data_IF_623218872915
#
_entry.id   IF_623218872915
#
_cell.length_a   1.000
_cell.length_b   1.000
_cell.length_c   1.000
_cell.angle_alpha   90.00
_cell.angle_beta   90.00
_cell.angle_gamma   90.00
#
_symmetry.space_group_name_H-M   'P 1'
#
loop_
_entity.id
_entity.type
_entity.pdbx_description
1 polymer ?
#
# COMPACT_ATOMS: atom_id res chain seq x y z
N UNK A 1 5.09 -68.91 45.25
CA UNK A 1 3.94 -68.80 46.62
C UNK A 1 3.70 -66.93 46.23
N UNK A 2 2.81 -66.62 46.56
CA UNK A 2 1.59 -65.78 46.67
C UNK A 2 1.40 -64.96 45.92
N UNK A 3 0.23 -64.69 45.30
CA UNK A 3 -0.42 -63.89 44.49
C UNK A 3 -0.82 -62.41 45.27
N UNK A 4 -0.77 -61.49 44.60
CA UNK A 4 -1.60 -60.37 45.39
C UNK A 4 -2.17 -60.08 43.89
N UNK A 5 -3.39 -59.72 44.09
CA UNK A 5 -4.67 -59.33 43.55
C UNK A 5 -4.56 -57.99 43.25
N UNK A 6 -4.46 -56.86 43.02
CA UNK A 6 -4.73 -55.35 42.36
C UNK A 6 -6.19 -55.36 41.52
N UNK A 7 -7.13 -54.51 42.90
CA UNK A 7 -8.37 -54.20 42.21
C UNK A 7 -8.66 -52.74 40.72
N UNK A 8 -9.00 -53.63 39.80
CA UNK A 8 -9.63 -52.51 38.85
C UNK A 8 -10.34 -51.04 39.35
N UNK A 9 -9.82 -50.07 39.47
CA UNK A 9 -10.23 -48.42 39.47
C UNK A 9 -11.24 -48.07 37.89
N UNK A 10 -12.16 -48.19 37.62
CA UNK A 10 -12.85 -47.53 36.21
C UNK A 10 -12.59 -46.07 36.51
N UNK A 11 -11.39 -45.67 35.95
CA UNK A 11 -11.68 -44.32 35.67
C UNK A 11 -13.05 -43.46 34.82
N UNK A 12 -13.31 -42.70 35.42
CA UNK A 12 -14.57 -42.08 34.68
C UNK A 12 -13.52 -40.89 33.48
N UNK A 13 -14.39 -41.29 32.78
CA UNK A 13 -13.80 -40.37 31.52
C UNK A 13 -14.61 -39.65 31.45
N UNK A 14 -13.83 -38.14 31.82
CA UNK A 14 -14.29 -36.89 31.68
C UNK A 14 -14.87 -36.49 30.39
N UNK A 15 -15.86 -36.23 29.78
CA UNK A 15 -16.58 -35.70 28.74
C UNK A 15 -16.39 -34.32 28.46
N UNK A 16 -15.05 -34.43 27.67
CA UNK A 16 -14.88 -32.85 26.66
C UNK A 16 -16.09 -32.65 25.98
N UNK A 17 -16.80 -31.56 26.59
CA UNK A 17 -17.94 -30.87 25.57
C UNK A 17 -17.31 -30.15 24.77
N UNK A 18 -17.02 -30.53 23.51
CA UNK A 18 -16.47 -29.75 22.38
C UNK A 18 -17.84 -28.80 22.54
N UNK A 19 -16.41 -27.28 22.51
CA UNK A 19 -18.05 -26.04 22.00
C UNK A 19 -18.50 -26.60 20.86
N UNK A 20 -19.54 -25.55 20.26
CA UNK A 20 -20.22 -25.99 19.19
C UNK A 20 -19.05 -25.06 18.65
N UNK A 21 -18.69 -25.70 17.08
CA UNK A 21 -18.59 -25.03 15.72
C UNK A 21 -18.82 -23.89 15.58
N UNK A 22 -18.56 -22.98 15.65
CA UNK A 22 -18.99 -22.10 14.84
C UNK A 22 -19.36 -22.40 13.41
N UNK A 23 -20.74 -22.33 13.10
CA UNK A 23 -21.17 -22.49 11.62
C UNK A 23 -20.83 -21.48 10.81
N UNK A 24 -19.41 -22.16 9.91
CA UNK A 24 -19.15 -20.86 8.99
C UNK A 24 -20.53 -20.70 8.22
N UNK A 25 -20.60 -19.12 8.28
CA UNK A 25 -21.62 -17.80 7.16
C UNK A 25 -21.85 -19.24 5.99
N UNK A 26 -22.57 -19.60 5.75
CA UNK A 26 -22.96 -20.66 4.80
C UNK A 26 -24.03 -19.47 3.64
N UNK A 27 -22.45 -19.34 2.95
CA UNK A 27 -22.93 -18.39 1.49
C UNK A 27 -23.92 -19.40 1.01
N UNK A 28 -25.37 -19.17 0.92
CA UNK A 28 -26.08 -19.60 -0.08
C UNK A 28 -26.39 -18.55 -1.30
N UNK A 29 -25.37 -18.66 -1.90
CA UNK A 29 -25.37 -17.63 -2.81
C UNK A 29 -25.79 -18.90 -4.30
N UNK A 30 -27.55 -18.93 -4.00
CA UNK A 30 -28.87 -19.38 -5.12
C UNK A 30 -27.91 -18.97 -6.14
N UNK A 31 -28.89 -20.03 -7.20
CA UNK A 31 -29.05 -19.37 -8.72
C UNK A 31 -29.77 -17.94 -9.52
N UNK A 32 -30.02 -17.21 -8.28
CA UNK A 32 -30.45 -16.38 -8.23
C UNK A 32 -29.88 -15.21 -8.08
N UNK A 33 -28.70 -15.31 -7.09
CA UNK A 33 -27.32 -14.26 -7.28
C UNK A 33 -26.60 -14.69 -8.19
N UNK A 34 -26.14 -15.04 -8.93
CA UNK A 34 -25.29 -15.62 -10.35
C UNK A 34 -26.31 -15.05 -11.42
N UNK A 35 -27.48 -15.09 -11.66
CA UNK A 35 -28.21 -14.23 -12.55
C UNK A 35 -28.34 -12.99 -12.12
N UNK A 36 -28.42 -12.78 -11.16
CA UNK A 36 -28.45 -11.43 -11.39
C UNK A 36 -27.16 -10.05 -11.23
N UNK A 37 -25.78 -11.67 -10.87
CA UNK A 37 -25.00 -10.96 -11.62
C UNK A 37 -24.60 -10.74 -12.94
N UNK A 38 -25.11 -11.98 -13.57
CA UNK A 38 -24.97 -12.02 -15.62
C UNK A 38 -25.73 -10.65 -15.99
N UNK A 39 -27.11 -10.48 -15.47
CA UNK A 39 -28.00 -9.27 -15.94
C UNK A 39 -27.17 -7.55 -15.15
N UNK A 40 -26.53 -8.10 -14.25
CA UNK A 40 -25.57 -6.37 -14.07
C UNK A 40 -25.44 -5.76 -15.08
N UNK A 41 -25.70 -4.53 -15.66
CA UNK A 41 -25.07 -3.86 -16.22
C UNK A 41 -23.69 -3.48 -15.75
N UNK A 42 -22.61 -4.01 -16.79
CA UNK A 42 -21.30 -3.25 -16.64
C UNK A 42 -21.24 -1.67 -16.71
N UNK A 43 -20.45 -1.60 -15.23
CA UNK A 43 -20.47 -0.48 -14.31
C UNK A 43 -19.74 0.38 -15.97
N UNK A 44 -20.83 1.45 -16.34
CA UNK A 44 -20.21 2.34 -17.18
C UNK A 44 -18.77 3.65 -17.29
N UNK A 45 -18.33 3.28 -15.80
CA UNK A 45 -17.08 3.71 -15.65
C UNK A 45 -16.07 2.74 -15.27
N UNK A 46 -15.05 2.57 -15.91
CA UNK A 46 -13.73 1.77 -15.45
C UNK A 46 -13.35 1.93 -13.69
N UNK A 47 -13.15 1.53 -12.81
CA UNK A 47 -12.16 1.30 -12.00
C UNK A 47 -11.20 2.01 -11.95
N UNK A 48 -10.37 2.66 -11.71
CA UNK A 48 -8.98 3.33 -11.46
C UNK A 48 -8.53 2.54 -10.25
N UNK A 49 -7.51 2.35 -10.45
CA UNK A 49 -6.79 1.58 -9.62
C UNK A 49 -5.22 2.00 -10.47
N UNK A 50 -4.17 3.24 -9.27
CA UNK A 50 -3.54 4.02 -10.07
C UNK A 50 -2.24 3.59 -8.79
N UNK A 51 -1.03 3.26 -9.37
CA UNK A 51 0.19 3.01 -8.30
C UNK A 51 0.94 4.33 -8.70
N UNK A 52 1.10 4.92 -7.88
CA UNK A 52 2.25 6.43 -8.25
C UNK A 52 3.61 5.87 -7.43
N UNK A 53 4.40 5.65 -8.37
CA UNK A 53 5.80 5.19 -7.62
C UNK A 53 6.71 6.03 -8.30
N UNK A 54 7.74 6.43 -7.35
CA UNK A 54 9.55 7.37 -7.09
C UNK A 54 9.90 7.33 -6.22
N UNK A 55 10.54 8.23 -6.26
CA UNK A 55 11.45 8.23 -4.83
C UNK A 55 10.82 9.41 -4.15
N UNK A 56 11.45 9.68 -3.16
CA UNK A 56 11.32 10.58 -2.08
C UNK A 56 10.90 12.31 -2.54
N UNK A 57 10.46 13.33 -2.28
CA UNK A 57 9.75 14.45 -3.06
C UNK A 57 9.70 14.18 -4.56
N UNK A 58 8.89 13.37 -4.84
CA UNK A 58 8.29 13.11 -6.34
C UNK A 58 7.10 13.49 -6.59
N UNK A 59 6.39 14.26 -5.56
CA UNK A 59 4.84 14.94 -5.61
C UNK A 59 4.05 13.70 -6.25
N UNK A 60 4.14 12.15 -5.35
CA UNK A 60 2.99 11.22 -5.61
C UNK A 60 1.82 11.65 -4.91
N UNK A 61 2.11 12.13 -3.19
CA UNK A 61 0.81 12.02 -2.69
C UNK A 61 -0.36 13.40 -2.91
N UNK A 62 0.92 14.41 -3.88
CA UNK A 62 0.25 15.76 -4.39
C UNK A 62 -0.71 15.24 -6.02
N UNK A 63 -0.13 14.45 -6.73
CA UNK A 63 -0.72 13.64 -8.00
C UNK A 63 -2.17 12.78 -7.89
N UNK A 64 -2.08 12.15 -6.70
CA UNK A 64 -3.11 11.61 -6.12
C UNK A 64 -4.16 12.32 -5.74
N UNK A 65 -4.04 13.14 -5.22
CA UNK A 65 -5.14 14.43 -4.57
C UNK A 65 -5.40 15.38 -6.14
N UNK A 66 -4.34 15.96 -7.04
CA UNK A 66 -4.75 16.19 -7.89
C UNK A 66 -6.20 15.16 -9.07
N UNK A 67 -5.73 13.63 -9.29
CA UNK A 67 -6.43 12.90 -9.81
C UNK A 67 -8.15 12.34 -8.65
N UNK A 68 -7.96 12.58 -7.61
CA UNK A 68 -8.80 12.29 -6.64
C UNK A 68 -10.50 12.61 -6.92
N UNK A 69 -10.65 14.26 -7.69
CA UNK A 69 -11.54 14.99 -7.93
C UNK A 69 -11.80 15.68 -8.92
N UNK A 70 -12.46 15.74 -9.59
CA UNK A 70 -12.80 17.09 -10.56
C UNK A 70 -13.51 17.95 -10.20
N UNK A 71 -13.88 18.77 -10.91
CA UNK A 71 -14.28 20.24 -10.39
C UNK A 71 -15.70 19.74 -9.82
N UNK A 72 -16.83 19.10 -10.51
CA UNK A 72 -17.79 18.76 -10.39
C UNK A 72 -17.81 18.11 -8.90
N UNK A 73 -17.70 16.95 -8.31
CA UNK A 73 -16.26 16.63 -7.10
C UNK A 73 -16.95 17.14 -6.09
N UNK A 74 -15.31 18.26 -6.55
CA UNK A 74 -15.23 19.29 -5.42
C UNK A 74 -16.74 19.92 -5.08
N UNK A 75 -17.29 20.44 -5.88
CA UNK A 75 -18.29 21.51 -5.87
C UNK A 75 -19.84 20.49 -4.64
N UNK A 76 -19.72 19.46 -5.24
CA UNK A 76 -20.83 18.61 -4.70
C UNK A 76 -20.25 18.22 -3.24
N UNK A 77 -18.73 18.68 -2.85
CA UNK A 77 -18.29 18.09 -1.26
C UNK A 77 -18.10 16.69 -1.06
N UNK A 78 -17.97 16.01 -2.45
CA UNK A 78 -17.23 14.42 -2.44
C UNK A 78 -15.88 14.79 -1.56
N UNK A 79 -15.59 13.46 -0.17
CA UNK A 79 -14.77 13.19 0.32
C UNK A 79 -13.54 12.44 -0.46
N UNK A 80 -12.56 12.79 -0.09
CA UNK A 80 -11.52 12.18 -0.16
C UNK A 80 -10.88 11.21 1.15
N UNK A 81 -10.44 9.72 1.68
CA UNK A 81 -10.14 9.48 2.30
C UNK A 81 -8.70 8.90 2.02
N UNK A 82 -7.52 9.37 2.76
CA UNK A 82 -5.92 9.30 2.85
C UNK A 82 -5.83 8.39 4.21
N UNK A 83 -5.31 7.58 3.61
CA UNK A 83 -4.47 6.16 4.91
C UNK A 83 -3.15 7.08 4.84
N UNK A 84 -2.81 7.75 5.71
CA UNK A 84 -1.44 7.94 5.70
C UNK A 84 -0.65 7.48 6.47
N UNK A 85 0.22 6.63 5.80
CA UNK A 85 1.29 5.77 6.54
C UNK A 85 2.53 6.19 7.04
N UNK A 86 2.64 7.18 6.05
CA UNK A 86 4.51 8.40 6.16
C UNK A 86 4.18 9.10 7.27
N UNK A 87 2.75 10.40 7.33
CA UNK A 87 2.48 10.67 8.60
C UNK A 87 3.25 11.90 7.93
N UNK A 88 3.02 12.48 6.39
CA UNK A 88 3.10 13.54 5.50
C UNK A 88 2.12 14.01 4.75
N UNK A 89 0.89 13.27 4.59
CA UNK A 89 -0.18 13.87 3.53
C UNK A 89 -0.65 15.16 4.38
N UNK A 90 -0.60 15.57 5.41
CA UNK A 90 -0.86 17.03 5.63
C UNK A 90 -0.43 18.12 5.53
N UNK A 91 0.90 17.91 4.95
CA UNK A 91 1.47 18.92 4.75
C UNK A 91 1.20 19.12 3.11
N UNK A 92 1.30 17.96 2.17
CA UNK A 92 0.64 18.13 0.91
C UNK A 92 -0.67 18.69 0.91
N UNK A 93 -1.48 18.18 1.62
CA UNK A 93 -3.10 18.49 1.82
C UNK A 93 -2.98 20.21 2.01
N UNK A 94 -2.16 20.72 2.75
CA UNK A 94 -2.49 22.25 3.18
C UNK A 94 -2.18 22.89 1.87
N UNK A 95 -0.91 22.18 1.52
CA UNK A 95 -0.34 22.84 0.46
C UNK A 95 -1.26 22.97 -0.98
N UNK A 96 -1.62 22.25 -1.66
CA UNK A 96 -2.51 21.73 -2.55
C UNK A 96 -4.32 22.03 -2.41
N UNK A 97 -4.65 21.83 -1.29
CA UNK A 97 -6.05 22.11 -0.98
C UNK A 97 -6.16 22.67 0.40
N UNK A 98 -5.71 23.72 0.76
CA UNK A 98 -5.70 24.55 1.90
C UNK A 98 -7.47 24.88 2.22
N UNK A 99 -7.60 24.58 3.64
CA UNK A 99 -9.18 24.51 3.95
C UNK A 99 -10.10 23.86 3.76
N UNK A 100 -9.60 22.67 2.77
CA UNK A 100 -10.60 21.28 2.47
C UNK A 100 -11.01 20.59 3.13
N UNK A 101 -12.10 20.99 3.69
CA UNK A 101 -12.25 19.68 4.91
C UNK A 101 -12.92 18.15 4.84
N UNK A 102 -13.33 18.65 3.18
CA UNK A 102 -13.99 17.31 2.65
C UNK A 102 -12.51 16.46 2.13
N UNK A 103 -10.76 16.62 2.52
CA UNK A 103 -10.21 15.62 2.55
C UNK A 103 -9.82 15.26 4.00
N UNK A 104 -10.23 13.89 3.95
CA UNK A 104 -9.86 13.32 5.44
C UNK A 104 -9.04 12.51 5.67
N UNK A 105 -7.41 12.56 6.53
CA UNK A 105 -6.24 12.31 7.07
C UNK A 105 -6.58 11.26 7.83
N UNK A 106 -6.43 9.76 8.13
CA UNK A 106 -6.54 8.92 8.68
C UNK A 106 -4.96 8.77 9.15
N UNK A 107 -4.06 9.36 9.68
CA UNK A 107 -2.92 8.61 10.57
C UNK A 107 -3.14 7.43 11.33
N UNK A 108 -2.25 6.34 10.70
CA UNK A 108 -2.38 5.00 11.78
C UNK A 108 -1.70 5.50 12.54
N UNK A 109 -0.18 5.37 12.41
CA UNK A 109 0.51 5.50 13.75
C UNK A 109 0.57 7.15 14.34
N UNK A 110 -0.16 7.02 15.36
CA UNK A 110 -0.64 8.28 15.81
C UNK A 110 -0.11 7.82 17.45
N UNK A 111 0.60 8.74 17.78
CA UNK A 111 1.65 8.62 19.16
C UNK A 111 0.33 8.89 20.53
N UNK A 112 -0.64 9.34 19.93
CA UNK A 112 -2.11 9.34 20.78
C UNK A 112 -2.75 8.44 21.21
N UNK A 113 -2.48 7.11 20.36
CA UNK A 113 -3.01 5.88 20.41
C UNK A 113 -2.54 4.56 21.15
N UNK A 114 -2.47 4.49 22.46
CA UNK A 114 -1.73 3.97 23.38
C UNK A 114 -1.96 2.40 22.74
N UNK A 115 -3.09 1.92 21.72
CA UNK A 115 -3.24 0.50 21.53
C UNK A 115 -2.25 0.21 20.69
N UNK A 116 -1.56 0.93 20.08
CA UNK A 116 -0.38 0.36 19.33
C UNK A 116 0.93 0.43 19.60
N UNK A 117 0.98 1.16 20.98
CA UNK A 117 2.12 0.88 21.66
C UNK A 117 2.36 -0.24 22.40
N UNK A 118 3.96 -0.74 22.70
CA UNK A 118 4.04 -1.74 23.28
C UNK A 118 3.98 -0.94 25.19
N UNK A 119 4.37 -1.19 26.56
CA UNK A 119 4.66 -0.49 27.35
C UNK A 119 6.29 0.06 27.43
N UNK A 120 6.72 -0.54 26.62
CA UNK A 120 7.94 0.44 26.63
C UNK A 120 7.86 1.37 25.34
N UNK A 121 7.07 1.77 24.96
CA UNK A 121 6.42 2.85 24.28
C UNK A 121 7.28 2.28 22.63
N UNK A 122 7.51 1.03 22.44
CA UNK A 122 7.79 0.65 21.05
C UNK A 122 6.76 0.13 20.25
N UNK A 123 6.99 0.79 18.79
CA UNK A 123 5.88 0.34 17.93
C UNK A 123 4.65 -0.88 18.51
N UNK A 124 3.74 -1.69 18.33
CA UNK A 124 3.17 -2.79 17.89
C UNK A 124 2.81 -2.83 17.09
N UNK A 125 3.73 -3.42 16.02
CA UNK A 125 3.41 -3.81 14.59
C UNK A 125 1.69 -4.60 14.41
N UNK A 126 2.05 -5.69 15.07
CA UNK A 126 1.28 -6.71 14.31
C UNK A 126 -0.64 -5.89 14.97
N UNK A 127 -0.69 -4.90 16.16
CA UNK A 127 -1.35 -4.40 16.60
C UNK A 127 -1.82 -2.97 15.30
N UNK A 128 -0.75 -2.37 14.87
CA UNK A 128 -0.83 -1.41 13.88
C UNK A 128 -1.18 -2.24 12.54
N UNK A 129 -0.97 -3.00 12.31
CA UNK A 129 -1.86 -3.85 11.21
C UNK A 129 -3.26 -4.45 10.94
N UNK A 130 -3.53 -4.81 12.45
CA UNK A 130 -4.64 -5.40 12.54
C UNK A 130 -5.54 -4.28 12.80
N UNK A 131 -5.59 -2.54 13.30
CA UNK A 131 -5.84 -1.54 12.98
C UNK A 131 -5.76 -1.12 11.65
N UNK A 132 -5.08 -0.90 10.91
CA UNK A 132 -5.19 -0.85 9.48
C UNK A 132 -5.92 -1.40 8.85
N UNK A 133 -5.87 -2.94 9.08
CA UNK A 133 -6.96 -3.73 8.24
C UNK A 133 -8.58 -3.28 8.92
N UNK A 134 -8.73 -3.05 10.43
CA UNK A 134 -10.36 -2.79 10.19
C UNK A 134 -10.75 -0.97 10.01
N UNK A 135 -9.51 -0.18 9.76
CA UNK A 135 -9.91 1.27 9.01
C UNK A 135 -10.32 0.66 7.42
N UNK A 136 -9.79 -0.30 7.14
CA UNK A 136 -10.02 -0.45 5.28
C UNK A 136 -11.28 -1.28 5.64
N UNK A 137 -11.78 -2.06 6.49
CA UNK A 137 -13.34 -2.59 6.66
C UNK A 137 -14.18 -1.74 6.90
N UNK A 138 -14.03 -0.84 7.74
CA UNK A 138 -15.02 0.43 7.69
C UNK A 138 -15.04 0.99 6.99
N UNK A 139 -14.25 1.61 5.99
CA UNK A 139 -13.95 2.24 4.65
C UNK A 139 -14.78 1.54 3.68
N UNK A 140 -14.75 0.36 3.91
CA UNK A 140 -15.93 -0.65 2.50
C UNK A 140 -17.41 -0.42 3.07
N UNK A 141 -17.48 -0.28 3.93
CA UNK A 141 -18.91 -0.22 4.81
C UNK A 141 -19.29 1.22 4.35
N UNK A 142 -18.27 2.26 4.50
CA UNK A 142 -19.36 3.20 4.57
C UNK A 142 -18.88 3.32 3.32
N UNK A 143 -18.34 3.14 2.20
CA UNK A 143 -18.64 3.32 0.93
C UNK A 143 -19.77 3.30 0.37
N UNK A 144 -20.34 1.34 1.04
CA UNK A 144 -21.33 1.08 0.36
C UNK A 144 -22.79 1.61 1.03
N UNK A 145 -22.46 2.18 2.44
CA UNK A 145 -23.63 2.69 2.86
C UNK A 145 -23.85 4.15 2.35
N UNK A 146 -23.12 5.02 1.99
CA UNK A 146 -22.76 6.18 1.05
C UNK A 146 -22.10 6.23 -0.07
N UNK A 147 -22.08 5.49 -1.12
CA UNK A 147 -21.35 5.22 -2.13
C UNK A 147 -21.54 7.04 -3.04
N UNK A 148 -22.09 8.10 -2.55
CA UNK A 148 -22.18 9.07 -3.41
C UNK A 148 -21.53 9.94 -2.04
N UNK A 149 -21.11 9.77 -1.38
CA UNK A 149 -20.30 10.89 -0.57
C UNK A 149 -18.95 10.89 -1.22
N UNK A 150 -17.99 9.79 -1.53
CA UNK A 150 -16.96 9.68 -1.88
C UNK A 150 -16.49 9.64 -3.18
N UNK A 151 -15.48 10.30 -3.05
CA UNK A 151 -14.94 10.24 -4.49
C UNK A 151 -13.67 9.48 -4.70
N UNK A 152 -12.58 9.19 -3.93
CA UNK A 152 -11.26 8.35 -3.97
C UNK A 152 -11.32 7.89 -2.43
N UNK A 153 -10.85 6.95 -2.74
CA UNK A 153 -9.37 6.90 -1.57
C UNK A 153 -8.02 6.30 -1.54
N UNK A 154 -7.15 7.22 -1.43
CA UNK A 154 -5.19 7.00 -1.11
C UNK A 154 -5.13 6.50 0.07
N UNK A 155 -3.98 5.47 -0.47
CA UNK A 155 -3.07 4.75 0.43
C UNK A 155 -1.39 5.19 0.49
N UNK A 156 -1.24 6.16 1.41
CA UNK A 156 0.01 7.11 1.18
C UNK A 156 0.77 6.31 1.85
N UNK A 157 1.88 5.84 1.26
CA UNK A 157 3.03 5.35 2.02
C UNK A 157 2.56 3.54 2.24
N UNK A 158 2.56 3.23 0.60
CA UNK A 158 2.43 1.46 0.48
C UNK A 158 4.26 1.06 0.84
N UNK A 159 5.10 1.36 0.94
CA UNK A 159 6.63 0.75 0.82
C UNK A 159 6.49 0.82 2.45
N UNK A 160 6.73 2.11 3.09
CA UNK A 160 6.61 1.78 4.84
C UNK A 160 5.25 0.94 5.04
N UNK A 161 4.21 0.62 4.63
CA UNK A 161 3.35 -0.17 5.40
C UNK A 161 3.68 -1.83 4.90
N UNK A 162 4.63 -1.82 3.97
CA UNK A 162 5.24 -3.33 4.18
C UNK A 162 6.39 -3.42 4.68
N UNK A 163 7.42 -2.41 5.22
CA UNK A 163 8.26 -2.48 6.40
C UNK A 163 7.53 -2.94 7.52
N UNK A 164 6.61 -2.22 7.53
CA UNK A 164 5.56 -2.27 9.08
C UNK A 164 5.39 -4.10 8.90
N UNK A 165 4.94 -4.46 7.64
CA UNK A 165 4.35 -6.17 7.52
C UNK A 165 5.50 -6.75 7.80
N UNK A 166 6.65 -6.68 7.66
CA UNK A 166 8.27 -7.05 7.86
C UNK A 166 8.63 -6.93 9.38
N UNK A 167 8.25 -5.99 10.05
CA UNK A 167 8.47 -5.82 11.41
C UNK A 167 7.25 -7.19 12.33
N UNK A 168 6.30 -6.85 11.60
CA UNK A 168 5.03 -7.18 11.89
C UNK A 168 5.51 -9.00 12.54
N UNK A 169 5.78 -9.41 11.05
CA UNK A 169 6.62 -10.73 10.82
C UNK A 169 7.72 -11.01 11.58
N UNK A 170 8.71 -10.22 12.12
CA UNK A 170 9.61 -10.58 13.23
C UNK A 170 9.13 -11.06 14.13
N UNK A 171 8.17 -9.83 15.04
CA UNK A 171 7.81 -9.96 15.70
C UNK A 171 7.07 -11.88 16.15
N UNK A 172 6.38 -11.54 15.41
CA UNK A 172 5.72 -12.69 15.61
C UNK A 172 6.54 -14.27 15.23
N UNK A 173 7.89 -14.53 15.04
CA UNK A 173 8.80 -15.10 14.38
C UNK A 173 9.45 -15.11 16.10
N UNK A 174 10.07 -13.76 16.41
CA UNK A 174 10.39 -14.06 18.05
C UNK A 174 9.76 -14.42 18.95
N UNK A 175 8.14 -14.25 19.07
CA UNK A 175 7.42 -14.71 20.08
C UNK A 175 6.96 -16.14 19.15
N UNK A 176 7.22 -16.77 18.69
CA UNK A 176 6.55 -18.21 18.19
C UNK A 176 7.10 -19.31 19.48
N UNK A 177 6.22 -20.03 19.91
CA UNK A 177 6.27 -21.10 21.13
C UNK A 177 7.58 -22.34 20.39
N UNK A 178 7.81 -22.60 19.44
CA UNK A 178 8.58 -23.35 18.95
C UNK A 178 9.90 -22.82 18.10
N UNK A 179 11.06 -22.50 18.11
CA UNK A 179 12.07 -22.29 17.46
C UNK A 179 11.84 -20.72 16.97
N UNK A 180 12.10 -19.83 18.23
CA UNK A 180 11.95 -18.08 17.92
C UNK A 180 13.55 -17.81 17.41
N UNK A 181 13.19 -16.98 16.70
CA UNK A 181 14.57 -16.28 15.95
C UNK A 181 15.09 -15.17 17.01
N UNK A 182 16.57 -15.41 16.98
CA UNK A 182 16.99 -13.77 17.33
C UNK A 182 17.67 -13.19 16.40
N UNK A 183 17.31 -11.64 16.28
CA UNK A 183 17.42 -11.20 15.42
C UNK A 183 18.85 -10.16 15.54
N UNK A 184 18.78 -10.33 17.13
CA UNK A 184 20.10 -9.92 17.69
C UNK A 184 21.17 -10.38 17.25
N UNK A 185 21.24 -12.23 17.47
CA UNK A 185 21.99 -13.02 17.00
C UNK A 185 22.43 -13.47 15.52
N UNK A 186 21.44 -12.67 15.01
CA UNK A 186 22.50 -12.58 13.37
C UNK A 186 21.39 -13.49 12.69
N UNK A 187 20.55 -13.87 13.25
CA UNK A 187 19.29 -15.00 12.65
C UNK A 187 18.98 -14.57 11.10
N UNK A 188 19.18 -15.54 10.38
CA UNK A 188 18.19 -14.82 9.15
C UNK A 188 16.57 -15.69 8.73
N UNK A 189 15.98 -14.61 7.92
CA UNK A 189 14.83 -15.25 7.76
C UNK A 189 14.66 -16.03 6.32
N UNK A 190 14.19 -17.46 6.59
CA UNK A 190 14.62 -17.66 5.44
C UNK A 190 13.16 -17.59 4.49
N UNK A 191 12.92 -18.41 3.34
CA UNK A 191 11.68 -17.81 2.06
C UNK A 191 10.55 -18.35 2.92
N UNK A 192 10.13 -19.32 3.65
CA UNK A 192 8.56 -20.04 4.16
C UNK A 192 8.53 -18.61 5.09
N UNK A 193 8.97 -18.18 5.73
CA UNK A 193 9.29 -17.10 6.92
C UNK A 193 8.58 -15.77 6.12
N UNK A 194 8.91 -15.06 4.68
CA UNK A 194 8.73 -13.96 3.82
C UNK A 194 7.88 -14.05 3.34
N UNK A 195 7.14 -15.17 3.47
CA UNK A 195 5.38 -15.58 3.50
C UNK A 195 4.58 -15.06 3.72
N UNK A 196 4.99 -14.86 5.85
CA UNK A 196 4.01 -13.94 6.27
C UNK A 196 4.17 -12.77 6.25
N UNK A 197 5.03 -11.85 6.04
CA UNK A 197 4.88 -10.60 5.72
C UNK A 197 4.06 -10.60 4.41
N UNK A 198 4.02 -11.21 3.58
CA UNK A 198 3.74 -10.87 1.55
C UNK A 198 2.17 -10.92 2.18
N UNK A 199 2.32 -12.42 3.00
CA UNK A 199 0.65 -12.50 3.20
C UNK A 199 -0.12 -11.02 3.94
N UNK A 200 0.22 -10.48 4.60
CA UNK A 200 -0.18 -8.95 5.47
C UNK A 200 -0.26 -8.60 4.53
N UNK A 201 1.14 -7.59 3.98
CA UNK A 201 1.01 -6.76 2.96
C UNK A 201 -0.03 -7.15 1.89
N UNK A 202 -0.32 -8.33 1.24
CA UNK A 202 -1.24 -8.06 0.05
C UNK A 202 -2.57 -9.18 0.81
N UNK A 203 -2.78 -8.92 1.61
CA UNK A 203 -4.41 -8.91 2.23
C UNK A 203 -4.79 -7.64 2.40
N UNK A 204 -3.93 -6.53 2.91
CA UNK A 204 -4.70 -5.12 2.91
C UNK A 204 -4.52 -4.52 1.59
N UNK A 205 -3.69 -5.01 0.67
CA UNK A 205 -3.56 -4.42 -0.84
C UNK A 205 -5.05 -5.03 -1.47
N UNK A 206 -5.40 -5.89 -1.21
CA UNK A 206 -6.04 -6.67 -2.05
C UNK A 206 -7.62 -6.12 -1.80
N UNK A 207 -7.91 -5.82 -0.23
CA UNK A 207 -8.81 -4.91 0.16
C UNK A 207 -8.89 -4.01 -0.19
N UNK A 208 -8.36 -2.95 -0.43
CA UNK A 208 -8.22 -1.33 -0.85
C UNK A 208 -8.50 -1.63 -2.09
N UNK A 209 -7.51 -2.38 -2.85
CA UNK A 209 -8.42 -2.63 -4.52
C UNK A 209 -9.70 -2.88 -4.87
N UNK A 210 -9.94 -3.68 -3.67
CA UNK A 210 -11.31 -3.90 -3.80
C UNK A 210 -12.88 -3.38 -3.32
N UNK A 211 -12.35 -2.50 -2.81
CA UNK A 211 -13.04 -1.19 -2.52
C UNK A 211 -14.05 -0.68 -3.62
N UNK A 212 -15.49 -0.78 -2.67
CA UNK A 212 -16.96 -0.72 -3.56
C UNK A 212 -16.78 0.82 -4.22
N UNK A 213 -15.63 1.78 -4.78
CA UNK A 213 -15.56 2.87 -5.58
C UNK A 213 -14.39 2.78 -6.55
N UNK A 214 -14.84 4.08 -7.73
CA UNK A 214 -14.36 4.19 -8.95
C UNK A 214 -12.38 3.93 -8.29
N UNK A 215 -12.27 4.86 -7.79
CA UNK A 215 -10.77 5.25 -7.60
C UNK A 215 -10.26 5.07 -6.61
N UNK A 216 -9.21 4.15 -6.71
CA UNK A 216 -7.89 4.08 -5.39
C UNK A 216 -6.56 4.49 -5.56
N UNK A 217 -6.18 5.06 -5.03
CA UNK A 217 -4.39 5.27 -5.57
C UNK A 217 -3.53 4.94 -4.05
N UNK A 218 -2.42 4.44 -4.87
CA UNK A 218 -1.61 3.81 -4.14
C UNK A 218 -0.29 4.42 -4.32
N UNK A 219 0.75 4.99 -3.39
CA UNK A 219 1.89 5.70 -3.18
C UNK A 219 3.00 4.70 -3.14
N UNK A 220 4.08 4.53 -3.54
CA UNK A 220 5.09 3.63 -3.56
C UNK A 220 6.88 4.35 -3.55
N UNK A 221 7.31 4.17 -2.54
CA UNK A 221 9.24 4.07 -3.07
C UNK A 221 9.50 3.23 -4.14
N UNK A 222 10.73 3.87 -4.95
CA UNK A 222 11.41 2.63 -5.39
C UNK A 222 13.06 2.53 -4.85
N UNK A 223 13.12 1.43 -4.50
CA UNK A 223 14.71 0.57 -4.23
C UNK A 223 15.48 0.64 -5.31
N UNK A 224 16.70 0.73 -4.84
CA UNK A 224 17.81 0.10 -5.95
C UNK A 224 16.98 -1.23 -5.93
N UNK A 225 17.47 -1.75 -7.67
CA UNK A 225 17.62 -2.90 -8.29
C UNK A 225 19.23 -2.96 -8.26
N UNK A 226 19.31 -4.51 -7.65
CA UNK A 226 21.22 -4.68 -7.62
C UNK A 226 21.02 -6.41 -7.85
N UNK A 227 22.08 -6.66 -8.19
CA UNK A 227 22.33 -8.17 -9.02
C UNK A 227 23.49 -8.18 -8.50
N UNK A 228 23.73 -9.82 -8.43
CA UNK A 228 25.55 -10.32 -8.34
C UNK A 228 25.91 -10.06 -9.56
N UNK A 229 27.18 -9.28 -9.26
CA UNK A 229 27.69 -9.54 -10.80
C UNK A 229 29.15 -9.39 -10.29
N UNK A 230 30.20 -9.91 -11.07
CA UNK A 230 31.49 -10.20 -11.25
C UNK A 230 31.96 -8.75 -11.25
N UNK A 231 32.78 -8.53 -10.00
CA UNK A 231 33.52 -7.19 -9.86
C UNK A 231 34.47 -6.88 -10.58
N UNK A 232 35.38 -8.00 -11.50
CA UNK A 232 36.73 -8.41 -11.32
C UNK A 232 37.55 -8.85 -10.40
N UNK A 233 38.43 -9.20 -10.63
CA UNK A 233 39.25 -10.13 -9.87
C UNK A 233 38.61 -11.31 -9.17
N UNK A 234 37.86 -11.99 -9.63
CA UNK A 234 37.19 -13.00 -9.26
C UNK A 234 35.80 -12.90 -7.67
N UNK A 235 36.12 -11.48 -7.44
CA UNK A 235 34.72 -11.14 -5.99
C UNK A 235 33.45 -10.95 -7.38
N UNK A 236 32.54 -11.44 -6.52
CA UNK A 236 31.53 -11.29 -6.78
C UNK A 236 30.86 -10.64 -5.62
N UNK A 237 30.15 -9.33 -6.53
CA UNK A 237 29.19 -8.56 -5.05
C UNK A 237 27.87 -7.86 -5.83
N UNK A 238 26.87 -7.11 -4.97
CA UNK A 238 25.91 -6.55 -5.47
C UNK A 238 26.36 -5.38 -6.10
N UNK A 239 25.68 -5.26 -7.41
CA UNK A 239 26.12 -3.94 -8.19
C UNK A 239 24.51 -3.32 -8.40
N UNK A 240 24.35 -2.34 -8.33
CA UNK A 240 23.06 -1.44 -8.72
C UNK A 240 23.26 -1.69 -10.29
N UNK A 241 21.92 -2.14 -10.43
CA UNK A 241 21.56 -2.57 -12.16
C UNK A 241 20.37 -1.12 -12.84
N UNK A 242 19.32 -0.88 -11.55
CA UNK A 242 18.49 0.13 -11.84
C UNK A 242 17.69 0.25 -10.71
N UNK A 243 16.71 0.95 -11.11
CA UNK A 243 15.97 0.66 -9.32
C UNK A 243 14.57 0.14 -9.77
N UNK A 244 13.85 -0.41 -9.01
CA UNK A 244 12.24 -1.24 -8.85
C UNK A 244 11.68 -0.44 -7.97
N UNK A 245 10.16 -0.69 -7.84
CA UNK A 245 9.35 -0.42 -6.72
C UNK A 245 9.37 -1.26 -5.70
N UNK A 246 9.81 -0.76 -4.87
CA UNK A 246 9.51 -1.00 -3.32
C UNK A 246 8.38 -1.74 -2.83
N UNK A 247 8.07 -3.00 -3.40
CA UNK A 247 6.68 -3.52 -2.83
C UNK A 247 6.81 -5.17 -3.30
N UNK A 248 6.09 -5.83 -2.60
CA UNK A 248 6.21 -7.27 -2.88
C UNK A 248 5.58 -8.11 -4.66
N UNK A 249 6.12 -8.60 -4.86
CA UNK A 249 6.10 -8.96 -6.04
C UNK A 249 4.77 -9.78 -6.45
N UNK A 250 4.26 -9.25 -7.61
CA UNK A 250 2.97 -9.36 -8.36
C UNK A 250 1.86 -8.62 -7.88
N UNK A 251 2.23 -7.26 -7.00
CA UNK A 251 1.35 -6.03 -6.44
C UNK A 251 0.92 -5.37 -8.00
N UNK A 252 2.37 -5.44 -8.62
CA UNK A 252 1.99 -4.37 -10.13
C UNK A 252 1.02 -5.06 -10.68
N UNK A 253 -0.02 -6.10 -10.39
CA UNK A 253 -1.18 -6.76 -11.10
C UNK A 253 -2.16 -6.30 -10.82
N UNK A 254 -2.41 -5.67 -9.62
CA UNK A 254 -3.66 -4.77 -9.24
C UNK A 254 -4.14 -3.96 -9.72
N UNK A 255 -2.91 -3.02 -10.33
CA UNK A 255 -2.69 -1.73 -11.02
C UNK A 255 -3.33 -1.75 -12.57
N UNK A 256 -4.63 -0.49 -12.48
CA UNK A 256 -4.87 -0.68 -13.84
C UNK A 256 -4.30 0.50 -14.58
N UNK A 257 -3.17 1.31 -13.94
CA UNK A 257 -2.20 2.27 -14.33
C UNK A 257 -1.22 2.36 -13.17
N UNK A 258 -0.10 2.48 -13.78
CA UNK A 258 1.30 2.70 -13.44
C UNK A 258 1.90 3.84 -13.67
N UNK A 259 2.37 5.09 -12.71
CA UNK A 259 2.82 6.66 -13.20
C UNK A 259 4.15 6.17 -12.47
N UNK A 260 5.30 6.39 -12.89
CA UNK A 260 6.80 6.59 -12.60
C UNK A 260 6.88 8.26 -12.60
N UNK A 261 7.12 8.49 -11.30
CA UNK A 261 7.52 9.70 -10.89
C UNK A 261 8.33 10.47 -10.54
N UNK A 262 9.63 11.34 -11.44
CA UNK A 262 10.96 11.71 -11.14
C UNK A 262 11.13 12.82 -11.24
N UNK A 263 12.48 13.20 -10.20
CA UNK A 263 12.49 14.91 -10.18
C UNK A 263 13.65 15.04 -10.80
N UNK A 264 13.72 15.90 -11.67
CA UNK A 264 15.25 16.07 -12.70
C UNK A 264 15.52 18.04 -12.49
N UNK A 265 16.85 17.84 -12.85
CA UNK A 265 17.50 19.38 -12.76
C UNK A 265 18.28 18.91 -13.85
N UNK A 266 19.13 19.68 -14.40
CA UNK A 266 20.15 19.92 -15.32
C UNK A 266 21.45 18.69 -15.19
N UNK A 267 21.81 18.31 -13.59
CA UNK A 267 22.35 17.76 -13.54
C UNK A 267 22.02 16.50 -12.41
N UNK A 268 22.02 15.48 -12.95
CA UNK A 268 21.64 13.99 -11.95
C UNK A 268 22.57 14.13 -10.34
N UNK A 269 21.49 14.30 -9.54
CA UNK A 269 22.54 13.72 -8.13
C UNK A 269 21.86 12.07 -7.54
N UNK A 270 22.00 11.06 -7.89
CA UNK A 270 21.53 10.00 -6.92
C UNK A 270 21.73 10.09 -5.48
N UNK A 271 22.09 10.52 -4.80
CA UNK A 271 22.38 10.47 -3.70
C UNK A 271 20.39 11.23 -3.06
N UNK A 272 20.38 12.52 -4.31
CA UNK A 272 19.11 12.63 -3.54
C UNK A 272 17.74 11.96 -4.70
N UNK A 273 18.03 10.99 -5.52
CA UNK A 273 17.18 10.51 -6.50
C UNK A 273 16.47 11.45 -7.30
N UNK A 274 17.27 12.38 -7.66
CA UNK A 274 17.35 13.41 -9.30
C UNK A 274 18.05 12.89 -10.55
N UNK A 275 17.45 12.97 -11.35
CA UNK A 275 17.33 12.71 -12.54
C UNK A 275 18.31 13.70 -13.73
N UNK A 276 18.85 13.37 -14.37
CA UNK A 276 19.42 14.52 -15.27
C UNK A 276 18.46 14.75 -16.43
N UNK A 277 18.00 16.27 -16.16
CA UNK A 277 17.43 16.76 -18.05
C UNK A 277 18.70 17.90 -18.41
N UNK A 278 19.17 18.05 -19.19
CA UNK A 278 19.85 19.18 -19.78
C UNK A 278 19.06 19.84 -20.26
N UNK A 279 17.87 19.84 -20.34
CA UNK A 279 17.26 21.18 -21.04
C UNK A 279 16.54 22.14 -19.96
N UNK A 280 16.98 22.12 -18.93
CA UNK A 280 16.77 22.70 -17.60
C UNK A 280 18.34 23.30 -17.56
N UNK A 281 17.76 24.90 -16.57
CA UNK A 281 18.92 25.35 -16.35
C UNK A 281 19.52 25.43 -15.31
N UNK A 282 20.77 26.12 -14.64
CA UNK A 282 20.81 25.50 -13.63
C UNK A 282 20.37 26.04 -12.12
N UNK A 283 19.63 25.22 -10.84
CA UNK A 283 18.81 26.03 -9.80
C UNK A 283 17.36 25.81 -10.26
N UNK A 284 16.87 25.18 -11.84
CA UNK A 284 15.74 25.02 -12.20
C UNK A 284 15.20 23.22 -11.86
N UNK A 285 13.93 22.89 -11.66
CA UNK A 285 13.67 21.90 -11.94
C UNK A 285 12.20 21.10 -11.83
N UNK A 286 12.00 20.04 -12.21
CA UNK A 286 10.94 19.59 -13.01
C UNK A 286 10.59 18.51 -12.26
N UNK A 287 9.35 17.90 -11.78
CA UNK A 287 8.66 16.97 -11.54
C UNK A 287 8.01 16.60 -13.00
N UNK A 288 8.01 14.84 -13.25
CA UNK A 288 7.90 14.33 -14.77
C UNK A 288 7.34 13.23 -14.21
N UNK A 289 6.17 12.68 -14.81
CA UNK A 289 5.65 11.29 -14.85
C UNK A 289 5.84 10.48 -16.07
N UNK A 290 6.09 9.84 -16.30
CA UNK A 290 5.84 8.83 -17.32
C UNK A 290 4.91 7.38 -16.61
N UNK A 291 4.48 7.02 -17.84
CA UNK A 291 2.93 6.40 -17.93
C UNK A 291 3.99 4.88 -17.86
N UNK A 292 3.49 4.18 -17.28
CA UNK A 292 4.55 2.81 -17.41
C UNK A 292 3.95 1.70 -17.58
N UNK A 293 2.26 1.89 -16.91
CA UNK A 293 1.67 0.75 -17.57
C UNK A 293 -0.02 1.51 -17.51
N UNK A 294 -0.41 0.90 -18.37
CA UNK A 294 -2.19 1.37 -18.87
C UNK A 294 -2.89 -0.02 -19.09
N UNK A 295 -3.94 -0.41 -18.14
CA UNK A 295 -4.90 -1.60 -18.98
C UNK A 295 -6.40 -0.74 -19.50
N UNK A 296 -6.43 -0.80 -20.30
CA UNK A 296 -7.67 -0.55 -21.66
C UNK A 296 -7.04 1.12 -22.17
N UNK A 297 -7.75 1.55 -22.26
CA UNK A 297 -8.08 3.29 -22.85
C UNK A 297 -7.01 3.91 -22.18
N UNK A 298 -5.86 4.48 -23.31
CA UNK A 298 -4.68 5.08 -22.90
C UNK A 298 -3.01 4.45 -23.46
N UNK A 299 -3.69 2.76 -23.63
CA UNK A 299 -2.52 2.12 -24.03
C UNK A 299 -1.20 2.70 -24.52
N UNK A 300 -1.36 3.59 -25.65
CA UNK A 300 -0.76 4.40 -26.59
C UNK A 300 -0.17 5.52 -26.22
N UNK A 301 0.34 5.69 -24.68
CA UNK A 301 0.35 6.52 -24.17
C UNK A 301 1.81 6.23 -23.12
N UNK A 302 1.77 4.90 -23.23
CA UNK A 302 2.83 4.00 -22.31
C UNK A 302 4.26 4.47 -23.01
N UNK A 303 5.21 4.85 -22.23
CA UNK A 303 5.97 5.28 -22.54
C UNK A 303 6.51 7.16 -22.30
N UNK A 304 5.34 7.60 -22.75
CA UNK A 304 5.61 9.16 -22.64
C UNK A 304 5.73 9.30 -21.26
N UNK A 305 6.75 10.76 -21.39
CA UNK A 305 6.77 11.66 -20.29
C UNK A 305 6.14 12.80 -20.37
N UNK A 306 5.63 13.34 -19.05
CA UNK A 306 4.56 14.56 -18.85
C UNK A 306 5.57 15.23 -17.90
N UNK A 307 5.77 16.05 -18.04
CA UNK A 307 5.71 17.31 -17.07
C UNK A 307 4.89 17.87 -16.35
N UNK A 308 4.85 17.55 -15.21
CA UNK A 308 3.60 17.48 -14.08
C UNK A 308 3.86 18.87 -13.31
N UNK A 309 5.16 19.07 -12.77
CA UNK A 309 5.94 20.67 -12.28
C UNK A 309 6.78 20.75 -12.60
N UNK A 310 6.92 22.53 -12.38
CA UNK A 310 8.07 23.33 -12.93
C UNK A 310 8.45 24.37 -12.23
N UNK A 311 9.93 23.92 -11.64
CA UNK A 311 10.45 25.13 -10.61
C UNK A 311 11.30 26.11 -11.64
N UNK A 312 11.13 27.23 -12.21
CA UNK A 312 12.15 28.73 -13.13
C UNK A 312 12.12 29.81 -11.76
N UNK A 313 13.02 30.07 -12.14
CA UNK A 313 12.73 31.38 -10.89
C UNK A 313 12.41 31.39 -9.93
N UNK A 314 12.39 30.77 -9.01
CA UNK A 314 11.41 30.62 -8.02
C UNK A 314 10.14 30.80 -7.96
N UNK A 315 9.38 30.43 -9.19
CA UNK A 315 8.14 30.47 -9.77
C UNK A 315 7.36 28.83 -9.60
N UNK A 316 6.90 28.24 -9.04
CA UNK A 316 6.15 26.60 -9.40
C UNK A 316 5.14 26.72 -10.37
N UNK A 317 5.38 25.83 -11.18
CA UNK A 317 4.11 25.92 -12.32
C UNK A 317 3.12 24.52 -12.70
N UNK A 318 2.07 24.14 -12.65
CA UNK A 318 1.48 22.93 -12.66
C UNK A 318 1.21 23.13 -14.00
N UNK A 319 1.65 21.69 -14.96
CA UNK A 319 0.90 21.36 -16.29
C UNK A 319 0.73 20.21 -16.63
N UNK A 320 0.73 19.67 -17.23
CA UNK A 320 0.16 18.22 -18.17
C UNK A 320 -0.81 16.85 -17.09
N UNK A 321 -1.06 17.60 -16.21
CA UNK A 321 -2.00 16.73 -15.30
C UNK A 321 -3.09 16.34 -15.87
N UNK A 322 -3.54 17.21 -16.58
CA UNK A 322 -5.30 16.91 -17.49
C UNK A 322 -4.87 15.56 -18.51
N UNK A 323 -3.57 15.79 -19.27
CA UNK A 323 -2.93 14.92 -20.21
C UNK A 323 -2.77 13.12 -19.77
N UNK A 324 -2.79 13.11 -18.21
CA UNK A 324 -3.04 12.01 -17.20
C UNK A 324 -4.55 11.29 -16.58
N UNK A 325 -5.24 12.23 -17.01
CA UNK A 325 -6.95 11.71 -17.08
C UNK A 325 -7.23 11.53 -17.96
N UNK A 326 -7.42 9.88 -17.88
CA UNK A 326 -8.58 9.24 -18.98
C UNK A 326 -9.52 7.89 -18.61
#
# INVERSE_FOLDING_TARGET
MAAWGGNGGKAASAGTTKAPAKEAPTNDYGVDYYRNLFNKKRAATPQQRMFLVGKENTMKTGMALFFARNDEQIKAGKKVVIFDIDNSASETVNHVYPGDENILILPLLDETDDSIFNEDMSVNYPALIDKTTMFVNLMAQEIKDNPDDFAAVIFDGGSTFMKWCENAMTWFLMNRSKNPINVEDGDKFNQAEWRTRNRLFKDVITRLHALPIDKVYFTFHLKDDKQFADLGNGSKGLMKIGEKPDWVDGTQRLASQQLFMGRYQKKADSSAGVYADKTLADGEFAIKARIEEVKGKGMDLVGQEITVLSVKDGKVTYSGIDELRW
#
